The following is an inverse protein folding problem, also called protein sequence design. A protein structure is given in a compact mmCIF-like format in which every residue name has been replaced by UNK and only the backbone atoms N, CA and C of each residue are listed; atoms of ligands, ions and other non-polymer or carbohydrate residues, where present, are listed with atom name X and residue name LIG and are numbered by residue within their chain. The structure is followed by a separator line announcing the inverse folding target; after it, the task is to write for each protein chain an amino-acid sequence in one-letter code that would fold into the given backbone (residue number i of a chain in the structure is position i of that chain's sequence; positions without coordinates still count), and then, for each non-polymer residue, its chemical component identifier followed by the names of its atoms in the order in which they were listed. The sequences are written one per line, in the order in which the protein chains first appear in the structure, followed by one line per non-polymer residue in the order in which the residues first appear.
data_IF_481219355208
#
_entry.id   IF_481219355208
#
_cell.length_a   1.000
_cell.length_b   1.000
_cell.length_c   1.000
_cell.angle_alpha   90.00
_cell.angle_beta   90.00
_cell.angle_gamma   90.00
#
_symmetry.space_group_name_H-M   'P 1'
#
loop_
_entity.id
_entity.type
_entity.pdbx_description
1 polymer ?
#
# COMPACT_ATOMS: atom_id res chain seq x y z
N UNK A 1 11.64 7.08 3.12
CA UNK A 1 12.37 7.80 2.00
C UNK A 1 13.35 8.99 2.69
N UNK A 2 12.93 9.79 3.80
CA UNK A 2 13.87 10.46 4.78
C UNK A 2 15.57 9.71 4.92
N UNK A 3 15.21 8.46 5.32
CA UNK A 3 16.92 8.13 5.44
C UNK A 3 17.48 7.79 4.21
N UNK A 4 17.25 7.65 3.44
CA UNK A 4 17.50 7.60 2.13
C UNK A 4 18.39 8.96 1.87
N UNK A 5 17.71 9.30 1.76
CA UNK A 5 17.98 11.10 1.29
C UNK A 5 19.22 11.56 2.47
N UNK A 6 19.22 10.88 3.70
CA UNK A 6 20.20 11.51 4.56
C UNK A 6 21.58 10.55 4.05
N UNK A 7 21.30 9.05 4.02
CA UNK A 7 22.43 8.51 3.55
C UNK A 7 22.77 8.94 2.20
N UNK A 8 22.42 9.75 1.03
CA UNK A 8 23.02 10.00 0.51
C UNK A 8 23.63 11.27 0.21
N UNK A 9 23.70 12.46 1.69
CA UNK A 9 24.64 13.22 1.76
C UNK A 9 26.05 13.31 2.18
N UNK A 10 26.14 11.65 2.54
CA UNK A 10 27.71 11.50 2.96
C UNK A 10 28.39 10.25 2.27
N UNK A 11 29.96 10.79 2.84
CA UNK A 11 30.71 9.61 1.79
C UNK A 11 30.52 7.98 2.16
N UNK A 12 30.70 7.58 1.43
CA UNK A 12 30.61 5.93 1.57
C UNK A 12 31.15 5.38 3.11
N UNK A 13 32.55 5.74 3.09
CA UNK A 13 32.75 6.02 4.81
C UNK A 13 31.93 5.80 5.71
N UNK A 14 31.67 7.04 5.95
CA UNK A 14 30.55 7.83 7.00
C UNK A 14 28.95 7.27 7.16
N UNK A 15 28.61 6.69 5.69
CA UNK A 15 27.22 6.23 5.73
C UNK A 15 27.06 4.98 6.91
N UNK A 16 28.40 4.21 6.88
CA UNK A 16 28.34 2.62 7.77
C UNK A 16 27.92 3.27 9.00
N UNK A 17 28.55 4.52 10.12
CA UNK A 17 28.11 5.31 11.07
C UNK A 17 26.51 5.80 10.93
N UNK A 18 26.20 6.38 10.03
CA UNK A 18 25.27 7.18 9.83
C UNK A 18 23.98 6.23 10.11
N UNK A 19 24.44 5.26 9.01
CA UNK A 19 23.41 4.44 8.98
C UNK A 19 22.63 3.56 10.03
N UNK A 20 24.20 3.37 11.13
CA UNK A 20 24.12 2.91 12.66
C UNK A 20 23.26 3.50 13.76
N UNK A 21 23.46 4.90 13.42
CA UNK A 21 22.18 5.95 13.76
C UNK A 21 21.08 6.03 13.83
N UNK A 22 20.53 5.97 12.36
CA UNK A 22 19.73 6.46 11.94
C UNK A 22 18.54 4.67 11.81
N UNK A 23 19.02 3.78 11.40
CA UNK A 23 18.29 2.70 11.58
C UNK A 23 17.30 2.55 12.68
N UNK A 24 18.04 2.16 13.60
CA UNK A 24 16.89 1.45 14.93
C UNK A 24 15.71 2.23 15.09
N UNK A 25 16.33 3.74 15.25
CA UNK A 25 15.37 4.52 15.96
C UNK A 25 13.94 5.16 14.96
N UNK A 26 14.05 5.25 13.77
CA UNK A 26 12.77 5.73 12.90
C UNK A 26 12.13 4.56 12.53
N UNK A 27 12.66 3.43 11.92
CA UNK A 27 11.75 2.36 11.01
C UNK A 27 10.99 1.40 12.26
N UNK A 28 11.76 1.23 13.60
CA UNK A 28 11.40 0.45 14.85
C UNK A 28 9.60 1.16 15.12
N UNK A 29 9.82 2.83 14.44
CA UNK A 29 8.65 3.59 15.82
C UNK A 29 6.98 3.62 14.70
N UNK A 30 7.66 3.52 13.69
CA UNK A 30 6.06 3.27 12.94
C UNK A 30 5.47 1.93 12.54
N UNK A 31 6.31 1.11 12.49
CA UNK A 31 6.09 -0.21 12.81
C UNK A 31 5.32 -0.82 14.12
N UNK A 32 6.31 -0.42 15.38
CA UNK A 32 5.40 -0.74 16.02
C UNK A 32 4.22 0.39 16.50
N UNK A 33 4.06 1.62 16.12
CA UNK A 33 2.72 2.49 16.05
C UNK A 33 1.51 1.53 14.80
N UNK A 34 1.85 1.20 13.78
CA UNK A 34 1.00 0.36 13.19
C UNK A 34 0.64 -1.33 13.71
N UNK A 35 1.79 -1.69 14.20
CA UNK A 35 1.77 -2.73 15.49
C UNK A 35 0.31 -2.84 16.42
N UNK A 36 0.42 -1.42 17.19
CA UNK A 36 -0.29 -1.11 18.11
C UNK A 36 -1.91 -1.25 17.39
N UNK A 37 -1.84 -0.88 16.17
CA UNK A 37 -3.53 -0.61 15.96
C UNK A 37 -3.64 -2.25 15.16
N UNK A 38 -3.13 -3.00 14.31
CA UNK A 38 -2.54 -3.92 13.81
C UNK A 38 -3.19 -5.10 14.87
N UNK A 39 -2.66 -5.57 15.84
CA UNK A 39 -2.28 -6.65 17.02
C UNK A 39 -3.77 -6.96 17.26
N UNK A 40 -4.83 -6.31 17.64
CA UNK A 40 -6.10 -6.87 17.77
C UNK A 40 -6.79 -7.02 16.74
N UNK A 41 -6.59 -6.71 15.63
CA UNK A 41 -7.34 -7.81 14.20
C UNK A 41 -6.35 -8.64 13.65
N UNK A 42 -5.08 -8.91 14.25
CA UNK A 42 -4.24 -9.76 14.00
C UNK A 42 -4.80 -10.90 15.05
N UNK A 43 -4.87 -10.85 16.39
CA UNK A 43 -5.22 -11.36 17.72
C UNK A 43 -6.66 -12.20 17.51
N UNK A 44 -7.12 -11.27 16.85
CA UNK A 44 -8.48 -11.67 16.54
C UNK A 44 -8.95 -12.63 15.57
N UNK A 45 -8.23 -12.87 14.48
CA UNK A 45 -7.87 -13.81 13.13
C UNK A 45 -7.28 -14.97 14.03
N UNK A 46 -6.04 -14.76 14.48
CA UNK A 46 -5.47 -16.08 14.83
C UNK A 46 -6.34 -16.76 15.21
N UNK A 47 -7.67 -16.43 16.44
CA UNK A 47 -7.95 -16.95 17.71
C UNK A 47 -9.24 -17.61 16.39
N UNK A 48 -9.89 -17.19 15.37
CA UNK A 48 -10.67 -17.66 14.64
C UNK A 48 -10.30 -18.64 14.11
N UNK A 49 -8.86 -18.96 13.58
CA UNK A 49 -8.18 -19.94 12.55
C UNK A 49 -8.17 -21.02 13.56
N UNK A 50 -8.02 -20.84 15.03
CA UNK A 50 -7.55 -21.72 15.73
C UNK A 50 -8.50 -22.32 16.05
N UNK A 51 -9.91 -21.59 16.10
CA UNK A 51 -11.04 -22.21 16.62
C UNK A 51 -12.16 -23.13 15.93
N UNK A 52 -12.32 -21.96 14.74
CA UNK A 52 -12.94 -22.84 13.31
C UNK A 52 -12.39 -23.61 12.38
N UNK A 53 -10.77 -23.28 11.83
CA UNK A 53 -10.05 -23.97 10.78
C UNK A 53 -10.87 -24.23 9.97
N UNK A 54 -10.98 -25.05 9.38
CA UNK A 54 -11.87 -25.70 7.95
C UNK A 54 -13.17 -25.20 7.51
N UNK A 55 -13.71 -24.88 9.42
CA UNK A 55 -14.93 -24.84 8.79
C UNK A 55 -15.25 -23.13 9.10
N UNK A 56 -14.29 -22.26 9.15
CA UNK A 56 -14.47 -20.88 8.84
C UNK A 56 -14.79 -20.50 7.09
N UNK A 57 -15.91 -20.31 7.31
CA UNK A 57 -16.69 -20.10 6.13
C UNK A 57 -16.97 -18.26 5.46
N UNK A 58 -17.03 -17.29 6.99
CA UNK A 58 -16.97 -16.03 6.37
C UNK A 58 -15.82 -15.22 6.56
N UNK A 59 -13.95 -16.29 6.26
CA UNK A 59 -13.04 -16.06 6.12
C UNK A 59 -12.83 -15.23 5.21
N UNK A 60 -11.66 -13.97 5.77
CA UNK A 60 -11.91 -12.53 4.97
C UNK A 60 -10.96 -13.18 4.00
N UNK A 61 -10.95 -12.54 2.60
CA UNK A 61 -10.27 -12.99 1.45
C UNK A 61 -9.14 -11.52 1.35
N UNK A 62 -8.37 -11.20 2.13
CA UNK A 62 -7.35 -9.92 1.93
C UNK A 62 -5.93 -10.57 2.37
N UNK A 63 -5.29 -9.33 2.13
CA UNK A 63 -4.02 -9.59 2.16
C UNK A 63 -3.32 -9.75 3.55
N UNK A 64 -3.84 -9.08 4.69
CA UNK A 64 -3.66 -9.58 5.71
C UNK A 64 -3.62 -10.98 6.16
N UNK A 65 -4.84 -11.53 5.62
CA UNK A 65 -5.56 -13.07 5.98
C UNK A 65 -4.59 -14.27 4.82
N UNK A 66 -3.92 -13.37 4.06
CA UNK A 66 -2.90 -14.33 3.22
C UNK A 66 -1.77 -14.38 3.78
N UNK A 67 -1.13 -13.48 4.58
CA UNK A 67 0.06 -13.36 5.28
C UNK A 67 -0.23 -14.39 6.44
N UNK A 68 -1.23 -14.15 7.15
CA UNK A 68 -1.70 -14.93 8.22
C UNK A 68 -1.32 -16.17 7.68
N UNK A 69 -1.96 -17.01 7.00
CA UNK A 69 -2.28 -17.92 6.70
C UNK A 69 -0.90 -18.81 6.10
N UNK A 70 -0.04 -17.63 5.43
CA UNK A 70 1.47 -18.42 5.11
C UNK A 70 2.35 -18.31 6.04
N UNK A 71 1.89 -17.61 7.08
CA UNK A 71 2.56 -17.25 8.41
C UNK A 71 2.20 -17.97 9.65
N UNK A 72 1.05 -19.22 9.65
CA UNK A 72 0.84 -20.46 10.81
C UNK A 72 1.81 -21.04 10.97
N UNK A 73 2.55 -21.62 9.74
CA UNK A 73 3.79 -22.53 9.94
C UNK A 73 4.92 -22.28 10.58
N UNK A 74 4.94 -20.85 10.92
CA UNK A 74 6.51 -20.03 11.18
C UNK A 74 6.28 -19.38 12.67
N UNK A 75 5.17 -19.00 13.07
CA UNK A 75 5.14 -18.22 14.29
C UNK A 75 5.46 -16.63 14.15
N UNK A 76 5.26 -16.33 13.48
CA UNK A 76 5.41 -14.99 12.81
C UNK A 76 4.79 -13.93 14.62
N UNK A 77 5.75 -12.87 14.56
CA UNK A 77 5.64 -12.16 15.54
C UNK A 77 4.50 -10.86 14.58
N UNK A 78 3.65 -10.08 15.44
CA UNK A 78 2.75 -9.09 15.27
C UNK A 78 3.60 -8.32 14.61
N UNK A 79 5.03 -7.61 14.93
CA UNK A 79 5.59 -6.60 14.64
C UNK A 79 5.84 -7.19 13.47
N UNK A 80 6.38 -8.13 12.80
CA UNK A 80 6.92 -8.39 11.29
C UNK A 80 5.82 -8.31 10.69
N UNK A 81 4.76 -9.12 10.90
CA UNK A 81 3.34 -8.79 9.83
C UNK A 81 3.15 -7.40 9.67
N UNK A 82 3.23 -6.61 11.00
CA UNK A 82 2.67 -4.90 10.74
C UNK A 82 3.94 -4.66 10.05
N UNK A 83 4.80 -4.49 9.77
CA UNK A 83 6.24 -4.52 9.02
C UNK A 83 6.08 -4.72 7.45
N UNK A 84 5.57 -5.89 7.74
CA UNK A 84 5.08 -6.05 5.92
C UNK A 84 4.28 -5.52 5.36
N UNK A 85 2.90 -5.14 5.83
CA UNK A 85 1.78 -4.67 5.98
C UNK A 85 2.25 -3.15 5.71
N UNK A 86 2.90 -2.29 6.25
CA UNK A 86 3.42 -0.96 6.51
C UNK A 86 4.66 -0.81 5.12
N UNK A 87 4.99 -1.95 4.66
CA UNK A 87 6.20 -2.19 3.34
C UNK A 87 4.96 -1.55 1.81
N UNK A 88 3.83 -2.33 2.13
CA UNK A 88 3.17 -2.39 1.31
C UNK A 88 2.44 -0.71 0.43
N UNK A 89 1.76 -0.31 1.94
CA UNK A 89 1.19 0.99 2.41
C UNK A 89 2.30 1.76 2.12
N UNK A 90 3.10 1.78 2.16
CA UNK A 90 4.17 2.84 1.94
C UNK A 90 4.04 2.94 0.55
N UNK A 91 3.46 2.17 -0.08
CA UNK A 91 4.42 3.01 -1.90
C UNK A 91 3.05 4.40 -2.12
N UNK A 92 3.77 5.17 -2.42
CA UNK A 92 3.01 6.69 -2.22
C UNK A 92 2.97 6.84 -4.37
N UNK A 93 2.79 5.87 -4.91
CA UNK A 93 2.78 5.80 -6.35
C UNK A 93 1.56 6.60 -6.17
N UNK A 94 0.60 6.00 -6.27
CA UNK A 94 -0.83 6.47 -6.91
C UNK A 94 -0.85 7.74 -6.51
N UNK A 95 -0.31 8.30 -5.23
CA UNK A 95 -0.27 9.69 -5.16
C UNK A 95 0.28 10.90 -5.42
N UNK A 96 1.33 10.29 -6.37
CA UNK A 96 2.77 10.94 -7.07
C UNK A 96 1.66 10.84 -8.65
N UNK A 97 1.29 9.89 -9.14
CA UNK A 97 0.71 9.49 -10.20
C UNK A 97 -0.77 10.38 -10.26
N UNK A 98 -1.34 10.39 -9.69
CA UNK A 98 -2.66 11.21 -9.36
C UNK A 98 -2.29 12.92 -9.27
N UNK A 99 -1.13 13.17 -8.98
CA UNK A 99 -0.17 14.84 -8.62
C UNK A 99 -0.20 15.14 -9.79
N UNK A 100 0.73 14.39 -10.85
CA UNK A 100 1.26 14.41 -12.00
C UNK A 100 0.00 14.40 -12.83
N UNK A 101 -0.97 13.78 -12.81
CA UNK A 101 -2.27 13.94 -13.66
C UNK A 101 -2.49 14.98 -13.95
N UNK A 102 -2.87 15.63 -12.50
CA UNK A 102 -3.45 17.05 -12.29
C UNK A 102 -2.39 17.87 -12.96
N UNK A 103 -1.13 17.83 -12.35
CA UNK A 103 -0.53 19.10 -13.59
C UNK A 103 -0.19 18.87 -14.62
N UNK A 104 -0.70 17.80 -15.52
CA UNK A 104 -0.63 17.66 -17.22
C UNK A 104 -1.53 17.98 -17.64
N UNK A 105 -3.11 17.92 -16.99
CA UNK A 105 -4.52 18.52 -17.06
C UNK A 105 -4.75 20.17 -16.80
N UNK A 106 -3.82 20.85 -16.01
CA UNK A 106 -3.77 22.17 -15.77
C UNK A 106 -3.32 22.90 -16.56
N UNK A 107 -1.62 21.80 -17.38
CA UNK A 107 -1.33 22.33 -18.99
C UNK A 107 -1.96 22.30 -19.72
N UNK A 108 -2.52 21.37 -20.07
CA UNK A 108 -3.09 21.19 -21.45
C UNK A 108 -4.92 21.26 -21.03
N UNK A 109 -5.48 22.16 -20.50
CA UNK A 109 -7.00 21.88 -20.25
C UNK A 109 -7.55 21.87 -21.47
N UNK A 110 -7.38 21.47 -22.69
CA UNK A 110 -8.24 20.74 -23.71
C UNK A 110 -8.40 19.36 -24.09
N UNK A 111 -7.53 18.99 -23.11
CA UNK A 111 -7.68 17.43 -22.72
C UNK A 111 -9.31 16.95 -22.12
N UNK A 112 -9.56 18.02 -21.14
CA UNK A 112 -10.43 17.73 -19.94
C UNK A 112 -11.66 17.04 -20.60
N UNK A 113 -12.23 18.00 -21.60
CA UNK A 113 -13.34 18.08 -22.25
C UNK A 113 -13.25 15.95 -22.75
N UNK A 114 -12.42 15.89 -23.47
CA UNK A 114 -11.88 14.61 -24.50
C UNK A 114 -12.24 13.24 -23.04
N UNK A 115 -11.84 13.67 -21.96
CA UNK A 115 -11.23 12.70 -21.03
C UNK A 115 -12.85 12.28 -20.32
N UNK A 116 -13.33 13.17 -20.19
CA UNK A 116 -14.69 13.51 -19.28
C UNK A 116 -15.41 12.90 -20.06
N UNK A 117 -15.59 13.32 -21.21
CA UNK A 117 -16.61 11.87 -22.59
C UNK A 117 -16.35 10.91 -22.47
N UNK A 118 -14.98 10.62 -22.20
CA UNK A 118 -14.69 8.89 -22.29
C UNK A 118 -15.28 8.34 -20.79
N UNK A 119 -14.93 8.70 -19.72
CA UNK A 119 -15.28 8.72 -18.38
C UNK A 119 -17.23 8.45 -18.27
N UNK A 120 -16.96 9.93 -18.94
CA UNK A 120 -18.98 9.73 -18.72
C UNK A 120 -19.34 8.42 -19.48
N UNK A 121 -19.16 8.38 -21.02
CA UNK A 121 -19.76 7.34 -21.84
C UNK A 121 -19.63 5.80 -21.39
N UNK A 122 -18.50 5.88 -21.06
CA UNK A 122 -17.78 4.65 -19.84
C UNK A 122 -18.47 4.05 -18.76
N UNK A 123 -18.72 4.85 -17.55
CA UNK A 123 -19.69 4.53 -16.59
C UNK A 123 -21.06 4.86 -16.85
N UNK A 124 -21.57 5.12 -18.12
CA UNK A 124 -23.47 5.28 -18.74
C UNK A 124 -23.24 4.23 -18.93
N UNK A 125 -22.28 2.99 -19.86
CA UNK A 125 -22.45 2.13 -20.29
C UNK A 125 -22.14 0.96 -19.12
N UNK A 126 -21.37 0.73 -18.71
CA UNK A 126 -20.85 -0.37 -17.73
C UNK A 126 -21.02 0.27 -16.30
N UNK A 127 -21.53 1.40 -15.69
CA UNK A 127 -21.16 1.74 -14.99
C UNK A 127 -19.69 1.69 -13.70
N UNK A 128 -19.81 1.51 -12.69
CA UNK A 128 -18.41 1.62 -11.58
C UNK A 128 -17.57 0.71 -11.67
N UNK A 129 -17.62 -0.57 -12.86
CA UNK A 129 -16.96 -1.39 -12.91
C UNK A 129 -15.61 -1.45 -13.65
N UNK A 130 -14.92 -2.88 -13.58
CA UNK A 130 -13.41 -2.90 -13.86
C UNK A 130 -13.34 -2.98 -15.46
N UNK A 131 -14.71 -3.26 -15.75
CA UNK A 131 -14.92 -2.92 -17.62
C UNK A 131 -14.77 -2.02 -18.25
N UNK A 132 -15.35 -0.79 -17.26
CA UNK A 132 -15.24 0.50 -17.25
C UNK A 132 -14.31 1.30 -17.50
N UNK A 133 -13.60 1.33 -16.23
CA UNK A 133 -12.15 1.89 -16.38
C UNK A 133 -11.38 1.05 -17.01
N UNK A 134 -11.46 0.12 -17.78
CA UNK A 134 -10.51 -1.04 -18.80
C UNK A 134 -10.74 -0.32 -20.27
N UNK A 135 -12.18 0.75 -20.18
CA UNK A 135 -11.91 1.31 -21.47
C UNK A 135 -12.08 2.73 -21.49
N UNK A 136 -11.44 3.67 -20.65
CA UNK A 136 -10.87 4.65 -20.92
C UNK A 136 -9.63 5.10 -20.90
N UNK A 137 -9.34 4.40 -22.23
CA UNK A 137 -7.74 4.25 -22.65
C UNK A 137 -7.04 5.93 -23.52
N UNK A 138 -8.13 6.67 -23.82
CA UNK A 138 -7.72 8.05 -23.34
C UNK A 138 -6.60 8.44 -21.45
N UNK A 139 -7.98 8.52 -20.78
CA UNK A 139 -7.35 8.23 -19.22
C UNK A 139 -6.14 7.33 -18.77
N UNK A 140 -6.00 6.59 -19.71
CA UNK A 140 -4.82 5.35 -19.44
C UNK A 140 -3.41 6.08 -20.11
N UNK A 141 -3.60 7.09 -20.77
CA UNK A 141 -2.64 7.35 -21.54
C UNK A 141 -1.96 8.48 -21.05
N UNK A 142 -2.21 9.08 -19.99
CA UNK A 142 -2.40 10.56 -19.68
C UNK A 142 -1.21 10.46 -18.84
#
# INVERSE_FOLDING_TARGET
MKNAVILRLFPRILKLLVAFFINPLYVKGDTRRAEAYLRPIIEERQRAMADLGEDWTDKPNDFLQHLLDKSATKNETTFLLAQRLLGIAAIQSSSMTITHALYHLAEEPALVAALREEVETAIAADGWTTVALGNMWKLDSL
#
